data_IF_212151527457
#
_entry.id   IF_212151527457
#
_cell.length_a   1.000
_cell.length_b   1.000
_cell.length_c   1.000
_cell.angle_alpha   90.00
_cell.angle_beta   90.00
_cell.angle_gamma   90.00
#
_symmetry.space_group_name_H-M   'P 1'
#
loop_
_entity.id
_entity.type
_entity.pdbx_description
1 polymer ?
#
# COMPACT_ATOMS: atom_id res chain seq x y z
N UNK A 1 -22.78 -21.42 -47.28
CA UNK A 1 -22.20 -20.80 -46.05
C UNK A 1 -21.07 -20.84 -46.97
N UNK A 2 -20.52 -19.23 -47.46
CA UNK A 2 -19.61 -18.74 -47.99
C UNK A 2 -18.09 -18.52 -47.00
N UNK A 3 -16.38 -18.34 -47.51
CA UNK A 3 -15.51 -18.59 -47.24
C UNK A 3 -15.81 -16.98 -45.88
N UNK A 4 -16.28 -15.99 -46.59
CA UNK A 4 -16.69 -14.70 -46.40
C UNK A 4 -17.66 -15.30 -44.62
N UNK A 5 -18.61 -15.77 -45.09
CA UNK A 5 -19.31 -16.11 -43.39
C UNK A 5 -18.28 -16.86 -42.16
N UNK A 6 -17.53 -17.62 -42.64
CA UNK A 6 -16.46 -18.05 -41.58
C UNK A 6 -15.36 -16.62 -41.22
N UNK A 7 -14.70 -16.08 -41.84
CA UNK A 7 -14.08 -15.22 -41.57
C UNK A 7 -14.73 -14.19 -40.70
N UNK A 8 -16.17 -13.46 -41.19
CA UNK A 8 -16.57 -13.17 -40.03
C UNK A 8 -17.45 -13.36 -38.58
N UNK A 9 -17.14 -14.77 -38.95
CA UNK A 9 -17.32 -15.24 -37.69
C UNK A 9 -15.90 -15.61 -36.64
N UNK A 10 -15.14 -16.12 -37.44
CA UNK A 10 -13.75 -15.84 -36.62
C UNK A 10 -13.42 -14.06 -35.78
N UNK A 11 -13.61 -13.45 -36.44
CA UNK A 11 -13.41 -11.82 -36.27
C UNK A 11 -13.97 -11.67 -35.26
N UNK A 12 -15.69 -12.01 -35.03
CA UNK A 12 -16.34 -11.96 -33.82
C UNK A 12 -16.14 -12.49 -32.80
N UNK A 13 -15.76 -13.68 -32.65
CA UNK A 13 -15.56 -14.69 -31.64
C UNK A 13 -13.93 -14.14 -31.09
N UNK A 14 -13.47 -13.33 -31.96
CA UNK A 14 -11.93 -12.82 -31.27
C UNK A 14 -12.53 -11.82 -30.59
N UNK A 15 -13.02 -11.07 -31.18
CA UNK A 15 -13.25 -9.88 -30.16
C UNK A 15 -14.39 -10.24 -28.99
N UNK A 16 -15.31 -11.35 -29.07
CA UNK A 16 -16.00 -11.70 -27.92
C UNK A 16 -14.61 -12.62 -26.88
N UNK A 17 -13.39 -13.08 -27.19
CA UNK A 17 -12.62 -13.58 -26.66
C UNK A 17 -11.72 -12.17 -25.75
N UNK A 18 -11.51 -11.29 -26.74
CA UNK A 18 -10.79 -10.16 -26.05
C UNK A 18 -11.64 -9.25 -25.13
N UNK A 19 -13.01 -9.33 -25.55
CA UNK A 19 -13.80 -8.80 -24.22
C UNK A 19 -13.83 -9.12 -22.97
N UNK A 20 -14.02 -10.77 -22.92
CA UNK A 20 -14.32 -11.50 -22.02
C UNK A 20 -13.10 -11.48 -21.13
N UNK A 21 -11.51 -11.56 -21.53
CA UNK A 21 -10.29 -11.25 -21.18
C UNK A 21 -10.20 -10.27 -20.53
N UNK A 22 -10.42 -8.56 -21.08
CA UNK A 22 -10.66 -7.46 -20.35
C UNK A 22 -11.60 -7.63 -18.47
N UNK A 23 -12.67 -8.01 -19.22
CA UNK A 23 -13.86 -8.18 -18.30
C UNK A 23 -13.10 -9.37 -16.94
N UNK A 24 -12.29 -10.26 -17.16
CA UNK A 24 -12.04 -10.98 -16.48
C UNK A 24 -10.95 -10.39 -15.51
N UNK A 25 -10.58 -9.68 -16.39
CA UNK A 25 -9.20 -8.96 -15.87
C UNK A 25 -9.59 -7.89 -14.36
N UNK A 26 -10.73 -7.17 -15.09
CA UNK A 26 -11.30 -6.41 -14.09
C UNK A 26 -11.95 -7.18 -12.94
N UNK A 27 -12.36 -8.24 -13.05
CA UNK A 27 -13.03 -8.63 -11.79
C UNK A 27 -12.05 -8.94 -11.06
N UNK A 28 -10.83 -9.57 -11.28
CA UNK A 28 -9.45 -10.15 -10.44
C UNK A 28 -9.44 -8.73 -10.07
N UNK A 29 -9.33 -8.01 -10.77
CA UNK A 29 -8.79 -6.49 -9.12
C UNK A 29 -9.64 -6.04 -8.47
N UNK A 30 -10.85 -6.26 -8.74
CA UNK A 30 -12.20 -5.90 -8.24
C UNK A 30 -12.34 -6.60 -6.90
N UNK A 31 -12.04 -8.06 -6.71
CA UNK A 31 -11.90 -9.01 -5.75
C UNK A 31 -10.47 -8.99 -5.22
N UNK A 32 -9.43 -8.63 -5.85
CA UNK A 32 -8.24 -8.14 -4.57
C UNK A 32 -8.86 -7.07 -4.03
N UNK A 33 -9.10 -5.91 -4.28
CA UNK A 33 -9.70 -4.38 -3.59
C UNK A 33 -9.97 -5.37 -2.33
N UNK A 34 -11.47 -5.66 -2.90
CA UNK A 34 -12.47 -6.16 -1.68
C UNK A 34 -11.68 -7.15 -0.62
N UNK A 35 -10.64 -8.24 -1.23
CA UNK A 35 -9.94 -8.90 -0.08
C UNK A 35 -9.34 -7.40 1.00
N UNK A 36 -8.62 -6.88 0.24
CA UNK A 36 -7.80 -5.85 1.28
C UNK A 36 -8.21 -4.93 2.05
N UNK A 37 -9.94 -4.37 1.34
CA UNK A 37 -10.81 -4.22 2.97
C UNK A 37 -11.41 -5.24 3.32
N UNK A 38 -11.34 -6.62 3.43
CA UNK A 38 -11.45 -7.48 4.39
C UNK A 38 -10.36 -7.86 5.59
N UNK A 39 -9.07 -7.68 5.06
CA UNK A 39 -7.79 -7.88 5.44
C UNK A 39 -8.06 -7.53 6.90
N UNK A 40 -7.14 -8.94 8.09
CA UNK A 40 -7.34 -8.68 9.55
C UNK A 40 -6.95 -6.84 9.85
N UNK A 41 -5.86 -6.52 9.63
CA UNK A 41 -5.69 -4.74 9.78
C UNK A 41 -6.69 -4.69 9.96
N UNK A 42 -7.59 -4.22 9.25
CA UNK A 42 -8.96 -3.56 9.01
C UNK A 42 -9.64 -4.01 10.60
N UNK A 43 -9.57 -5.58 10.80
CA UNK A 43 -10.55 -5.76 12.21
C UNK A 43 -9.75 -5.33 13.48
N UNK A 44 -8.37 -4.92 12.93
CA UNK A 44 -7.69 -4.46 14.65
C UNK A 44 -8.35 -3.36 15.43
N UNK A 45 -8.42 -3.75 16.15
CA UNK A 45 -9.12 -2.47 17.44
C UNK A 45 -8.06 -1.41 16.89
N UNK A 46 -8.24 0.27 17.34
CA UNK A 46 -7.39 1.60 17.25
C UNK A 46 -6.13 1.48 18.47
N UNK A 47 -7.12 0.69 19.52
CA UNK A 47 -5.96 0.75 20.67
C UNK A 47 -4.89 -0.19 20.40
N UNK A 48 -5.28 -1.49 19.87
CA UNK A 48 -4.13 -2.37 19.63
C UNK A 48 -3.38 -1.48 18.44
N UNK A 49 -4.00 -0.89 17.61
CA UNK A 49 -2.85 -0.33 16.30
C UNK A 49 -2.39 0.46 17.17
N UNK A 50 -2.79 1.69 18.15
CA UNK A 50 -2.35 2.66 18.87
C UNK A 50 -0.71 1.94 20.12
N UNK A 51 -1.18 0.81 20.19
CA UNK A 51 -0.02 0.29 21.29
C UNK A 51 1.45 -0.41 20.01
N UNK A 52 0.61 -1.15 19.11
CA UNK A 52 1.28 -1.12 18.04
C UNK A 52 2.46 -0.19 17.67
N UNK A 53 2.01 1.11 17.40
CA UNK A 53 2.42 1.92 17.03
C UNK A 53 4.07 2.92 17.78
N UNK A 54 3.43 2.91 18.94
CA UNK A 54 3.91 3.30 20.33
C UNK A 54 5.07 2.30 20.54
N UNK A 55 4.77 1.04 20.27
CA UNK A 55 6.19 -0.15 20.44
C UNK A 55 7.18 0.17 18.71
N UNK A 56 6.59 0.93 17.57
CA UNK A 56 7.04 0.68 16.21
C UNK A 56 7.42 2.27 16.09
N UNK A 57 7.44 3.13 17.03
CA UNK A 57 8.49 4.67 16.95
C UNK A 57 8.68 5.08 17.82
N UNK A 58 9.29 4.74 18.27
CA UNK A 58 10.95 4.81 19.14
C UNK A 58 11.40 6.45 19.21
N UNK A 59 12.12 6.80 17.55
CA UNK A 59 11.90 8.71 17.19
C UNK A 59 12.03 8.22 15.78
N UNK A 60 11.75 10.10 15.71
CA UNK A 60 11.57 10.50 14.35
C UNK A 60 12.95 11.00 14.06
N UNK A 61 13.72 10.80 13.17
CA UNK A 61 15.15 11.58 13.13
C UNK A 61 14.75 12.47 12.15
N UNK A 62 15.47 13.61 12.28
CA UNK A 62 15.34 15.00 11.89
C UNK A 62 16.24 15.63 11.05
N UNK A 63 17.17 14.39 11.36
CA UNK A 63 18.50 15.19 10.99
C UNK A 63 18.90 15.46 9.20
N UNK A 64 19.10 16.63 8.69
CA UNK A 64 19.25 17.09 7.87
C UNK A 64 20.95 16.32 7.13
N UNK A 65 21.82 16.49 8.16
CA UNK A 65 22.88 16.02 8.35
C UNK A 65 23.42 14.24 8.27
N UNK A 66 22.88 13.64 8.16
CA UNK A 66 23.11 12.35 8.26
C UNK A 66 23.86 11.89 6.85
N UNK A 67 24.97 11.98 7.33
CA UNK A 67 25.92 11.08 6.64
C UNK A 67 27.07 9.89 7.30
N UNK A 68 26.02 9.22 7.83
CA UNK A 68 26.65 8.28 8.66
C UNK A 68 27.16 7.13 7.53
N UNK A 69 27.91 6.00 8.24
CA UNK A 69 28.39 5.43 7.28
C UNK A 69 27.64 3.98 7.08
N UNK A 70 27.25 3.92 5.84
CA UNK A 70 26.65 3.04 4.83
C UNK A 70 25.46 3.12 4.96
N UNK A 71 24.76 3.72 3.96
CA UNK A 71 23.40 3.96 3.65
C UNK A 71 22.29 2.45 4.50
N UNK A 72 21.21 2.63 5.49
CA UNK A 72 20.79 2.02 6.15
C UNK A 72 20.45 1.53 4.71
N UNK A 73 19.95 0.06 4.38
CA UNK A 73 20.03 -0.84 3.45
C UNK A 73 18.94 -1.40 3.82
N UNK A 74 17.04 -1.11 4.21
CA UNK A 74 16.88 -2.04 4.77
C UNK A 74 16.15 -3.06 3.68
N UNK A 75 16.69 -4.31 3.42
CA UNK A 75 16.74 -5.25 1.99
C UNK A 75 17.64 -4.31 1.38
N UNK A 76 18.35 -4.27 1.66
CA UNK A 76 19.48 -3.98 0.03
C UNK A 76 18.66 -2.72 -0.44
N UNK A 77 17.89 -2.04 -0.37
CA UNK A 77 17.55 -0.88 -0.75
C UNK A 77 17.94 0.55 -0.42
N UNK A 78 18.02 1.47 -0.81
CA UNK A 78 17.93 2.84 -0.09
C UNK A 78 16.59 2.83 0.34
N UNK A 79 16.12 3.24 1.76
CA UNK A 79 15.28 3.42 2.32
C UNK A 79 14.76 5.07 1.90
N UNK A 80 13.51 5.11 1.71
CA UNK A 80 12.95 6.73 1.20
C UNK A 80 13.03 7.30 2.41
N UNK A 81 13.27 8.54 2.78
CA UNK A 81 13.47 9.86 3.62
C UNK A 81 12.64 9.37 5.36
N UNK A 82 10.92 9.27 4.42
CA UNK A 82 9.79 8.93 5.44
C UNK A 82 10.19 7.79 5.95
N UNK A 83 10.91 6.66 5.49
CA UNK A 83 11.63 5.58 6.71
C UNK A 83 11.84 5.83 7.92
N UNK A 84 12.81 7.00 7.63
CA UNK A 84 13.36 7.66 9.34
C UNK A 84 12.31 8.41 10.09
N UNK A 85 11.53 8.89 9.54
CA UNK A 85 10.15 9.59 10.27
C UNK A 85 9.19 8.45 10.67
N UNK A 86 8.96 7.07 11.51
CA UNK A 86 8.16 6.35 11.18
C UNK A 86 6.81 6.62 11.77
N UNK A 87 6.77 7.49 12.48
CA UNK A 87 5.14 8.46 12.93
C UNK A 87 4.49 9.14 11.95
N UNK A 88 5.54 9.59 10.33
CA UNK A 88 5.41 10.01 9.27
C UNK A 88 4.67 8.86 8.72
N UNK A 89 5.64 8.00 8.20
CA UNK A 89 5.48 6.67 7.42
C UNK A 89 4.11 6.19 7.80
N UNK A 90 3.91 5.84 8.96
CA UNK A 90 2.41 5.08 9.55
C UNK A 90 1.17 5.89 9.42
N UNK A 91 1.35 7.19 9.49
CA UNK A 91 0.33 8.57 9.01
C UNK A 91 0.00 8.20 7.38
N UNK A 92 1.17 7.60 6.28
CA UNK A 92 0.77 7.74 4.65
C UNK A 92 0.16 6.12 4.49
N UNK A 93 -0.07 5.38 5.25
CA UNK A 93 -0.46 3.90 5.21
C UNK A 93 -1.79 4.48 4.96
N UNK A 94 -2.95 4.52 5.46
CA UNK A 94 -4.27 5.17 5.42
C UNK A 94 -5.08 6.06 5.83
N UNK A 95 -5.84 6.24 5.70
CA UNK A 95 -6.63 7.47 6.27
C UNK A 95 -6.78 7.20 7.88
N UNK A 96 -7.03 5.77 8.16
CA UNK A 96 -7.38 5.44 9.87
C UNK A 96 -5.75 5.54 10.38
N UNK A 97 -4.93 5.10 9.46
CA UNK A 97 -3.56 5.00 10.31
C UNK A 97 -2.93 6.65 10.98
N UNK A 98 -3.20 7.51 9.70
CA UNK A 98 -3.22 9.07 9.95
C UNK A 98 -4.11 9.31 11.46
N UNK A 99 -5.49 9.07 11.75
CA UNK A 99 -6.45 9.37 11.90
C UNK A 99 -6.00 8.62 13.62
N UNK A 100 -5.48 7.78 13.92
CA UNK A 100 -4.65 7.30 15.35
C UNK A 100 -3.76 8.03 15.54
N UNK A 101 -2.68 8.15 14.43
CA UNK A 101 -1.44 8.83 14.62
C UNK A 101 -1.61 10.29 15.12
N UNK A 102 -2.37 10.79 14.15
CA UNK A 102 -2.84 12.09 14.90
C UNK A 102 -3.90 12.11 16.48
N UNK A 103 -4.27 11.05 16.77
CA UNK A 103 -4.84 11.18 18.17
C UNK A 103 -3.84 10.98 19.37
N UNK A 104 -2.43 10.77 18.71
CA UNK A 104 -1.75 10.36 19.53
C UNK A 104 -0.19 11.34 19.96
N UNK A 105 -0.19 12.43 20.85
CA UNK A 105 0.67 13.25 20.41
C UNK A 105 2.00 13.01 20.75
N UNK A 106 2.00 11.89 21.72
CA UNK A 106 3.32 10.72 22.19
C UNK A 106 4.32 10.56 21.21
N UNK A 107 3.36 9.99 19.90
CA UNK A 107 4.64 9.46 18.36
C UNK A 107 5.20 10.61 18.19
N UNK A 108 4.53 12.08 18.02
CA UNK A 108 5.15 13.04 17.50
C UNK A 108 6.49 13.32 18.25
N UNK A 109 6.03 13.81 19.59
CA UNK A 109 7.47 14.01 20.71
C UNK A 109 8.42 13.33 20.44
N UNK A 110 8.61 12.31 20.30
CA UNK A 110 10.04 11.35 20.06
C UNK A 110 10.80 11.99 18.89
N UNK A 111 11.39 13.05 19.29
CA UNK A 111 11.98 13.70 18.09
C UNK A 111 13.73 13.78 18.26
N UNK A 112 14.40 13.25 17.37
CA UNK A 112 16.10 13.40 17.46
C UNK A 112 16.70 13.76 16.42
N UNK A 113 17.05 15.08 16.67
CA UNK A 113 17.99 15.88 16.27
C UNK A 113 19.11 15.85 15.16
#
# INVERSE_FOLDING_TARGET
KTLDDYEDEITRLETQIVSIKVQQEQLRTYKKNLLALTSPIQKVPNELLGIIFDYSCEWNVLDQSWNGPESQTFFGLKAPAITYLPTLALGSVCTRWRKIVGGYPALWSRLEL
#
